data_IF_279834088808
#
_entry.id   IF_279834088808
#
_cell.length_a   1.000
_cell.length_b   1.000
_cell.length_c   1.000
_cell.angle_alpha   90.00
_cell.angle_beta   90.00
_cell.angle_gamma   90.00
#
_symmetry.space_group_name_H-M   'P 1'
#
loop_
_entity.id
_entity.type
_entity.pdbx_description
1 polymer ?
#
# COMPACT_ATOMS: atom_id res chain seq x y z
N UNK A 1 -62.28 -22.03 -6.00
CA UNK A 1 -61.04 -20.83 -5.29
C UNK A 1 -60.14 -21.35 -5.25
N UNK A 2 -59.13 -21.53 -6.32
CA UNK A 2 -57.48 -21.87 -5.93
C UNK A 2 -56.73 -20.63 -5.31
N UNK A 3 -56.01 -20.97 -3.77
CA UNK A 3 -55.11 -20.16 -3.26
C UNK A 3 -54.31 -19.96 -4.01
N UNK A 4 -53.42 -19.22 -4.32
CA UNK A 4 -51.96 -18.63 -4.54
C UNK A 4 -51.05 -18.86 -3.47
N UNK A 5 -50.37 -19.92 -3.44
CA UNK A 5 -49.21 -19.89 -2.46
C UNK A 5 -48.43 -18.75 -2.95
N UNK A 6 -48.02 -17.89 -1.48
CA UNK A 6 -47.04 -16.93 -2.00
C UNK A 6 -45.80 -17.42 -1.28
N UNK A 7 -45.68 -18.48 -1.31
CA UNK A 7 -44.11 -19.26 -1.18
C UNK A 7 -43.10 -18.97 -1.94
N UNK A 8 -43.62 -18.78 -3.94
CA UNK A 8 -42.78 -18.56 -4.77
C UNK A 8 -41.92 -17.37 -4.50
N UNK A 9 -42.72 -16.06 -4.20
CA UNK A 9 -41.91 -15.18 -3.67
C UNK A 9 -40.51 -14.55 -2.83
N UNK A 10 -41.14 -15.83 -1.58
CA UNK A 10 -39.97 -15.50 -0.40
C UNK A 10 -38.44 -15.97 -0.96
N UNK A 11 -38.72 -17.47 -1.58
CA UNK A 11 -37.28 -17.68 -1.81
C UNK A 11 -36.45 -17.02 -3.34
N UNK A 12 -36.98 -15.90 -3.98
CA UNK A 12 -36.41 -14.84 -4.70
C UNK A 12 -35.62 -13.65 -4.14
N UNK A 13 -36.24 -13.50 -2.51
CA UNK A 13 -35.76 -12.69 -1.75
C UNK A 13 -34.42 -13.54 -0.79
N UNK A 14 -34.24 -14.84 -0.59
CA UNK A 14 -32.83 -15.32 0.10
C UNK A 14 -32.15 -15.69 -1.29
N UNK A 15 -31.87 -14.75 -2.27
CA UNK A 15 -31.28 -14.87 -3.15
C UNK A 15 -29.46 -14.29 -2.17
N UNK A 16 -28.98 -15.58 -1.78
CA UNK A 16 -27.76 -15.21 -0.99
C UNK A 16 -27.25 -13.67 -1.43
N UNK A 17 -27.26 -12.70 -0.55
CA UNK A 17 -26.39 -11.65 -0.51
C UNK A 17 -25.05 -12.05 0.67
N UNK A 18 -24.37 -13.18 -0.54
CA UNK A 18 -22.90 -13.40 -0.69
C UNK A 18 -22.50 -11.68 -0.76
N UNK A 19 -22.06 -11.54 0.27
CA UNK A 19 -21.40 -9.87 0.45
C UNK A 19 -20.24 -9.87 -0.51
N UNK A 20 -20.52 -9.29 -1.53
CA UNK A 20 -19.72 -9.23 -2.70
C UNK A 20 -18.21 -8.46 -2.23
N UNK A 21 -17.59 -8.83 -1.87
CA UNK A 21 -16.62 -8.80 -1.51
C UNK A 21 -15.81 -7.59 -2.58
N UNK A 22 -16.47 -6.34 -2.77
CA UNK A 22 -15.85 -5.12 -3.72
C UNK A 22 -14.41 -5.05 -3.76
N UNK A 23 -13.47 -5.28 -4.21
CA UNK A 23 -11.92 -5.04 -4.38
C UNK A 23 -12.22 -3.89 -5.03
N UNK A 24 -11.81 -3.02 -4.54
CA UNK A 24 -11.65 -1.85 -4.78
C UNK A 24 -10.31 -1.11 -5.79
N UNK A 25 -8.84 -1.85 -5.27
CA UNK A 25 -7.80 -1.96 -5.44
C UNK A 25 -7.30 -3.26 -5.90
N UNK A 26 -6.42 -3.28 -7.16
CA UNK A 26 -6.07 -4.21 -7.17
C UNK A 26 -4.65 -3.96 -8.47
N UNK A 27 -3.49 -4.39 -8.08
CA UNK A 27 -1.83 -4.39 -8.30
C UNK A 27 -1.37 -5.82 -8.80
N UNK A 28 -0.59 -5.93 -10.18
CA UNK A 28 0.16 -7.26 -9.77
C UNK A 28 0.98 -7.49 -9.04
N UNK A 29 1.35 -8.80 -8.46
CA UNK A 29 2.48 -9.41 -7.67
C UNK A 29 3.60 -9.55 -8.15
N UNK A 30 4.53 -8.38 -8.08
CA UNK A 30 5.64 -8.07 -8.29
C UNK A 30 6.89 -9.22 -8.30
N UNK A 31 6.42 -10.04 -6.91
CA UNK A 31 7.05 -11.53 -7.37
C UNK A 31 6.93 -12.41 -8.49
N UNK A 32 6.02 -11.89 -9.16
CA UNK A 32 5.51 -12.84 -9.95
C UNK A 32 5.28 -14.25 -9.60
N UNK A 33 4.48 -14.48 -8.72
CA UNK A 33 4.23 -16.13 -7.99
C UNK A 33 2.93 -16.30 -8.81
N UNK A 34 2.99 -17.63 -9.17
CA UNK A 34 1.97 -18.04 -10.14
C UNK A 34 0.46 -18.28 -10.11
N UNK A 35 -0.36 -17.77 -10.31
CA UNK A 35 -1.38 -18.34 -9.68
C UNK A 35 -2.00 -20.10 -10.10
N UNK A 36 -2.18 -20.59 -8.95
CA UNK A 36 -2.38 -22.28 -9.56
C UNK A 36 -3.26 -22.69 -10.34
N UNK A 37 -4.50 -22.13 -10.56
CA UNK A 37 -5.29 -21.85 -11.30
C UNK A 37 -5.42 -21.82 -12.60
N UNK A 38 -4.95 -20.73 -12.77
CA UNK A 38 -5.14 -19.92 -14.28
C UNK A 38 -3.66 -20.18 -14.66
N UNK A 39 -2.26 -20.68 -14.10
CA UNK A 39 -1.15 -20.37 -14.34
C UNK A 39 -0.16 -19.20 -15.15
N UNK A 40 -1.13 -18.21 -14.64
CA UNK A 40 -1.10 -16.56 -15.06
C UNK A 40 -0.06 -15.92 -13.79
N UNK A 41 0.06 -14.62 -13.65
CA UNK A 41 1.05 -14.02 -12.72
C UNK A 41 -0.92 -13.65 -11.72
N UNK A 42 0.21 -13.47 -10.30
CA UNK A 42 -1.24 -13.67 -9.27
C UNK A 42 -1.16 -12.03 -8.88
N UNK A 43 -2.33 -11.84 -8.33
CA UNK A 43 -3.16 -10.32 -8.66
C UNK A 43 -3.23 -10.27 -6.73
N UNK A 44 -2.29 -8.84 -6.76
CA UNK A 44 -2.75 -8.49 -5.23
C UNK A 44 -4.05 -7.82 -5.05
N UNK A 45 -4.77 -7.66 -3.59
CA UNK A 45 -6.00 -6.84 -3.50
C UNK A 45 -5.98 -5.65 -2.66
N UNK A 46 -6.89 -4.55 -2.68
CA UNK A 46 -6.74 -3.59 -1.24
C UNK A 46 -5.37 -3.34 -0.61
N UNK A 47 -5.56 -3.45 0.62
CA UNK A 47 -4.59 -3.05 1.53
C UNK A 47 -2.77 -3.13 1.50
N UNK A 48 -2.91 -5.41 0.67
CA UNK A 48 -1.30 -5.40 0.47
C UNK A 48 -1.38 -4.82 -0.65
N UNK A 49 -2.29 -4.66 -1.71
CA UNK A 49 -1.61 -4.25 -2.99
C UNK A 49 -1.13 -2.79 -2.87
N UNK A 50 -1.36 -2.03 -1.74
CA UNK A 50 -1.57 -0.50 -1.39
C UNK A 50 -0.31 -0.28 -0.94
N UNK A 51 0.18 -1.28 0.32
CA UNK A 51 1.02 -1.50 1.61
C UNK A 51 2.10 -1.57 0.34
N UNK A 52 2.34 -2.46 -0.40
CA UNK A 52 3.81 -2.95 -1.55
C UNK A 52 3.93 -1.88 -2.03
N UNK A 53 2.31 -0.86 -2.84
CA UNK A 53 2.77 0.04 -3.78
C UNK A 53 3.78 1.62 -3.18
N UNK A 54 2.91 1.98 -1.70
CA UNK A 54 3.93 2.73 -0.93
C UNK A 54 5.10 2.35 -0.55
N UNK A 55 5.57 0.81 -0.56
CA UNK A 55 6.95 0.51 -0.20
C UNK A 55 7.64 0.77 -1.21
N UNK A 56 7.25 0.27 -2.24
CA UNK A 56 8.20 0.22 -3.77
C UNK A 56 8.34 1.75 -4.07
N UNK A 57 7.48 2.91 -4.13
CA UNK A 57 7.16 4.03 -4.60
C UNK A 57 8.72 4.50 -3.33
N UNK A 58 8.52 4.77 -1.98
CA UNK A 58 9.90 5.05 -1.25
C UNK A 58 11.14 4.02 -1.47
N UNK A 59 11.11 3.29 -1.91
CA UNK A 59 12.63 2.37 -2.38
C UNK A 59 13.08 2.90 -4.05
N UNK A 60 12.05 3.53 -4.81
CA UNK A 60 12.51 3.71 -5.94
C UNK A 60 13.21 5.29 -6.36
N UNK A 61 14.15 4.99 -6.83
CA UNK A 61 15.03 6.10 -7.14
C UNK A 61 14.28 7.33 -8.70
N UNK A 62 14.74 8.75 -8.65
CA UNK A 62 14.70 9.04 -9.24
C UNK A 62 15.22 8.77 -10.70
N UNK A 63 14.81 8.18 -11.87
CA UNK A 63 15.21 7.61 -13.42
C UNK A 63 15.09 6.56 -13.23
N UNK A 64 14.86 5.66 -12.16
CA UNK A 64 14.96 3.89 -12.01
C UNK A 64 13.08 3.22 -13.15
N UNK A 65 12.28 4.58 -13.42
CA UNK A 65 11.12 4.19 -13.59
C UNK A 65 10.96 4.43 -15.11
N UNK A 66 11.01 3.66 -16.21
CA UNK A 66 10.64 3.83 -17.72
C UNK A 66 9.46 5.13 -17.82
N UNK A 67 10.04 5.98 -18.51
CA UNK A 67 8.87 6.97 -18.71
C UNK A 67 8.45 7.82 -18.26
N UNK A 68 8.53 7.42 -16.80
CA UNK A 68 8.48 8.67 -15.87
C UNK A 68 9.63 9.01 -14.72
N UNK A 69 10.37 9.34 -15.40
CA UNK A 69 11.77 9.78 -14.34
C UNK A 69 11.66 10.77 -13.77
N UNK A 70 11.10 11.00 -13.27
CA UNK A 70 10.14 11.92 -11.89
C UNK A 70 9.64 11.47 -10.77
N UNK A 71 9.00 10.40 -11.04
CA UNK A 71 8.50 9.06 -10.04
C UNK A 71 9.83 8.62 -9.32
N UNK A 72 10.26 8.52 -8.02
CA UNK A 72 10.88 8.26 -6.90
C UNK A 72 11.29 9.08 -5.86
N UNK A 73 11.45 8.68 -4.75
CA UNK A 73 11.48 9.43 -3.16
C UNK A 73 13.33 9.75 -3.15
N UNK A 74 13.92 9.09 -4.33
CA UNK A 74 16.06 9.65 -4.23
C UNK A 74 16.06 9.05 -2.29
N UNK A 75 15.34 8.34 -1.51
CA UNK A 75 15.31 8.21 -0.44
C UNK A 75 16.51 7.29 0.00
N UNK A 76 17.22 6.55 -1.13
CA UNK A 76 18.83 5.64 -1.09
C UNK A 76 19.71 6.99 -1.26
N UNK A 77 19.77 8.19 -1.55
CA UNK A 77 20.98 9.26 -1.57
C UNK A 77 21.15 9.48 -0.49
N UNK A 78 20.36 9.08 0.29
CA UNK A 78 20.40 9.97 2.11
C UNK A 78 20.97 9.03 2.59
N UNK A 79 20.82 8.00 2.82
CA UNK A 79 20.91 6.43 3.53
C UNK A 79 22.82 6.51 3.68
N UNK A 80 23.26 7.57 3.04
CA UNK A 80 25.10 7.79 2.87
C UNK A 80 25.41 9.49 3.41
N UNK A 81 23.88 10.10 4.04
CA UNK A 81 24.34 11.02 5.11
C UNK A 81 24.63 10.36 6.71
N UNK A 82 25.14 11.13 7.49
CA UNK A 82 25.06 10.74 8.84
C UNK A 82 24.50 10.33 9.37
N UNK A 83 24.28 9.40 10.30
CA UNK A 83 22.81 9.12 11.38
C UNK A 83 22.60 9.75 12.06
N UNK A 84 21.92 11.13 11.89
CA UNK A 84 21.61 12.16 12.98
C UNK A 84 19.51 11.98 12.64
N UNK A 85 19.18 12.59 13.72
CA UNK A 85 18.48 13.51 14.00
C UNK A 85 17.64 13.86 12.93
N UNK A 86 18.85 15.19 12.51
CA UNK A 86 17.85 16.08 11.53
C UNK A 86 17.76 15.80 10.49
N UNK A 87 18.79 14.66 10.12
CA UNK A 87 18.79 13.78 8.71
C UNK A 87 17.58 12.41 8.87
N UNK A 88 17.16 12.14 9.51
CA UNK A 88 16.19 11.47 10.04
C UNK A 88 14.62 12.11 9.70
N UNK A 89 15.05 13.37 9.95
CA UNK A 89 13.63 14.64 10.17
C UNK A 89 13.61 15.16 8.47
N UNK A 90 14.63 15.46 7.71
CA UNK A 90 14.68 15.36 6.64
C UNK A 90 13.86 14.28 5.75
N UNK A 91 14.48 12.68 6.05
CA UNK A 91 14.07 12.02 5.39
C UNK A 91 12.46 11.41 5.55
N UNK A 92 12.13 11.73 7.01
CA UNK A 92 10.27 11.82 6.79
C UNK A 92 9.90 12.74 6.13
N UNK A 93 10.22 14.12 6.21
CA UNK A 93 9.65 14.38 4.77
C UNK A 93 9.33 14.20 3.24
N UNK A 94 11.10 14.21 3.11
CA UNK A 94 10.84 13.58 1.89
C UNK A 94 10.11 12.44 1.62
N UNK A 95 10.10 11.06 2.52
CA UNK A 95 8.83 10.46 2.76
C UNK A 95 7.39 10.60 2.17
N UNK A 96 7.44 11.65 3.27
CA UNK A 96 5.76 12.25 3.31
C UNK A 96 5.56 12.66 1.92
N UNK A 97 6.07 13.50 1.36
CA UNK A 97 6.39 14.49 -0.09
C UNK A 97 5.87 13.47 -1.35
N UNK A 98 6.63 12.66 -1.10
CA UNK A 98 6.51 11.43 -2.10
C UNK A 98 5.30 10.35 -2.10
N UNK A 99 4.96 9.89 -1.20
CA UNK A 99 3.85 9.54 -0.60
C UNK A 99 2.14 9.99 -1.21
N UNK A 100 2.45 11.97 -0.79
CA UNK A 100 1.63 12.33 -0.83
C UNK A 100 1.38 12.78 -2.37
N UNK A 101 2.52 12.91 -3.30
CA UNK A 101 2.34 13.00 -4.73
C UNK A 101 2.27 12.07 -5.54
N UNK A 102 2.62 10.77 -5.14
CA UNK A 102 2.91 9.82 -6.02
C UNK A 102 1.69 8.79 -5.66
N UNK A 103 1.17 8.85 -4.44
CA UNK A 103 0.05 7.87 -4.07
C UNK A 103 -1.19 8.52 -3.52
N UNK A 104 -1.60 8.59 -4.46
CA UNK A 104 -3.40 9.36 -4.10
C UNK A 104 -4.33 8.57 -3.61
N UNK A 105 -4.47 6.85 -3.78
CA UNK A 105 -5.15 5.93 -2.76
C UNK A 105 -4.89 6.05 -1.19
N UNK A 106 -4.03 7.02 -0.67
CA UNK A 106 -3.21 6.81 0.87
C UNK A 106 -3.65 8.25 1.36
N UNK A 107 -4.17 8.72 2.41
CA UNK A 107 -4.17 9.54 3.64
C UNK A 107 -3.31 9.26 4.09
N UNK A 108 -1.91 10.22 4.32
CA UNK A 108 -0.91 9.89 5.51
C UNK A 108 -1.03 10.82 6.78
N UNK A 109 -1.21 9.69 7.65
CA UNK A 109 -1.92 10.19 9.21
C UNK A 109 0.05 10.48 9.73
N UNK A 110 1.20 10.46 9.34
CA UNK A 110 2.25 10.21 10.18
C UNK A 110 3.54 9.40 9.36
N UNK A 111 4.60 9.68 9.55
CA UNK A 111 5.91 9.29 9.12
C UNK A 111 7.09 9.77 10.19
N UNK A 112 7.24 8.39 11.03
CA UNK A 112 8.17 8.46 11.82
C UNK A 112 9.29 7.69 11.69
N UNK A 113 10.52 8.68 11.76
CA UNK A 113 11.97 8.12 10.85
C UNK A 113 13.08 8.03 12.67
N UNK A 114 13.62 7.01 12.71
CA UNK A 114 14.35 6.92 14.12
C UNK A 114 15.47 6.32 13.76
N UNK A 115 16.91 6.84 13.56
CA UNK A 115 17.86 6.54 13.25
C UNK A 115 18.47 5.09 14.57
N UNK A 116 18.92 4.04 13.83
CA UNK A 116 19.21 2.98 14.85
C UNK A 116 20.45 2.77 14.63
N UNK A 117 21.62 3.40 15.57
CA UNK A 117 22.71 3.59 15.58
C UNK A 117 23.62 2.18 15.71
N UNK A 118 23.19 1.01 16.32
CA UNK A 118 23.69 -0.08 16.33
C UNK A 118 23.43 -0.65 14.86
N UNK A 119 22.50 -0.28 14.12
CA UNK A 119 22.09 -1.15 12.74
C UNK A 119 22.93 -0.56 12.07
N UNK A 120 23.38 0.79 12.06
CA UNK A 120 24.06 1.75 10.84
C UNK A 120 22.59 2.05 9.78
N UNK A 121 21.06 2.08 10.11
CA UNK A 121 19.75 1.70 9.50
C UNK A 121 18.89 2.98 10.17
N UNK A 122 18.34 3.37 9.09
CA UNK A 122 16.84 4.49 10.04
C UNK A 122 15.81 3.47 9.77
N UNK A 123 14.84 3.17 11.54
CA UNK A 123 13.72 2.28 11.12
C UNK A 123 12.54 3.51 10.67
N UNK A 124 11.87 2.90 9.85
CA UNK A 124 11.05 4.33 9.48
C UNK A 124 9.16 3.45 9.57
N UNK A 125 8.25 4.11 9.94
CA UNK A 125 7.38 3.60 10.65
C UNK A 125 6.26 4.81 9.64
N UNK A 126 5.66 4.19 8.84
CA UNK A 126 4.41 5.15 8.13
C UNK A 126 2.79 4.77 8.47
N UNK A 127 2.31 5.48 9.18
CA UNK A 127 1.00 5.57 9.18
C UNK A 127 -0.27 6.27 8.18
N UNK A 128 -0.92 5.63 7.88
CA UNK A 128 -1.61 6.16 6.74
C UNK A 128 -2.96 5.27 6.76
N UNK A 129 -4.30 5.80 6.26
CA UNK A 129 -5.38 5.51 6.16
C UNK A 129 -6.03 5.14 4.28
N UNK A 130 -6.26 4.46 4.06
CA UNK A 130 -6.74 3.84 2.73
C UNK A 130 -7.99 4.89 2.55
N UNK A 131 -8.46 5.61 1.79
CA UNK A 131 -9.18 6.48 0.84
C UNK A 131 -10.15 5.13 0.26
N UNK A 132 -11.42 5.44 0.50
CA UNK A 132 -12.81 4.56 0.06
C UNK A 132 -12.65 3.02 0.84
N UNK A 133 -11.61 3.03 1.76
CA UNK A 133 -11.79 1.98 2.50
C UNK A 133 -12.03 2.02 4.27
N UNK A 134 -13.22 0.96 4.83
CA UNK A 134 -13.27 1.39 6.18
C UNK A 134 -11.98 1.95 7.14
N UNK A 135 -12.15 3.34 7.75
CA UNK A 135 -11.07 3.74 8.57
C UNK A 135 -10.33 3.23 9.63
N UNK A 136 -9.72 2.26 8.93
CA UNK A 136 -8.55 1.53 9.48
C UNK A 136 -7.30 1.59 9.45
N UNK A 137 -6.24 2.36 10.88
CA UNK A 137 -4.98 2.58 10.13
C UNK A 137 -4.31 1.88 9.79
N UNK A 138 -3.50 1.79 8.44
CA UNK A 138 -2.33 0.77 8.63
C UNK A 138 -1.39 1.27 8.52
N UNK A 139 -0.17 0.31 8.72
CA UNK A 139 1.10 0.39 9.52
C UNK A 139 1.85 -0.53 8.85
N UNK A 140 3.27 0.37 8.10
CA UNK A 140 4.05 -0.25 7.30
C UNK A 140 5.64 0.12 7.78
N UNK A 141 6.03 -0.89 8.27
CA UNK A 141 7.71 -0.72 8.75
C UNK A 141 8.33 -0.90 7.88
N UNK A 142 9.72 0.00 7.92
CA UNK A 142 10.52 -0.40 7.01
C UNK A 142 12.07 -0.18 7.43
N UNK A 143 13.36 -1.14 7.24
CA UNK A 143 14.44 -0.94 8.10
C UNK A 143 15.00 -0.62 6.74
N UNK A 144 15.47 0.73 6.64
CA UNK A 144 16.62 1.13 5.51
C UNK A 144 18.21 1.23 5.87
N UNK A 145 18.73 0.38 5.56
CA UNK A 145 20.08 0.09 5.47
C UNK A 145 21.03 0.53 4.88
N UNK A 146 22.35 1.06 5.16
CA UNK A 146 23.08 1.83 4.43
C UNK A 146 24.16 1.35 3.36
#
# INVERSE_FOLDING_TARGET
>A
MRSWNNNAYSDAQVSNKTKRITRHFSDLDLFFTRKPSTSDVNIIHDVVAIKRSVRNLILLNHHEKPFHPEIGGGVRGMLFQPLTIVVAQVLSQKIRMVIDTYEPRVELEDVMVVPKYSQNAFDVNILFNIINAPRDVQTIELMLER
#
